data_IF_516870186537
#
_entry.id   IF_516870186537
#
_cell.length_a   1.000
_cell.length_b   1.000
_cell.length_c   1.000
_cell.angle_alpha   90.00
_cell.angle_beta   90.00
_cell.angle_gamma   90.00
#
_symmetry.space_group_name_H-M   'P 1'
#
loop_
_entity.id
_entity.type
_entity.pdbx_description
1 polymer ?
#
# COMPACT_ATOMS: atom_id res chain seq x y z
N UNK A 1 -18.88 24.15 12.96
CA UNK A 1 -19.50 23.23 14.08
C UNK A 1 -18.52 23.16 15.12
N UNK A 2 -18.90 23.73 16.33
CA UNK A 2 -18.27 23.06 17.51
C UNK A 2 -17.77 21.73 17.83
N UNK A 3 -16.73 21.34 18.18
CA UNK A 3 -16.82 20.00 18.99
C UNK A 3 -15.93 20.03 19.42
N UNK A 4 -15.97 19.36 20.36
CA UNK A 4 -15.58 18.62 21.87
C UNK A 4 -14.02 18.05 21.97
N UNK A 5 -13.77 17.07 21.20
CA UNK A 5 -12.23 16.77 21.10
C UNK A 5 -11.40 17.21 20.06
N UNK A 6 -12.30 17.09 18.55
CA UNK A 6 -11.53 17.39 17.79
C UNK A 6 -11.42 18.74 17.15
N UNK A 7 -10.03 18.29 16.25
CA UNK A 7 -9.41 19.91 15.97
C UNK A 7 -10.23 19.98 14.75
N UNK A 8 -11.21 20.55 14.32
CA UNK A 8 -11.90 21.14 13.08
C UNK A 8 -10.85 20.96 12.02
N UNK A 9 -10.20 22.29 12.12
CA UNK A 9 -9.12 22.33 11.17
C UNK A 9 -8.18 20.86 10.45
N UNK A 10 -7.78 20.36 11.93
CA UNK A 10 -7.18 18.97 11.04
C UNK A 10 -8.23 18.12 10.59
N UNK A 11 -9.64 18.11 11.05
CA UNK A 11 -10.76 16.92 10.24
C UNK A 11 -10.81 17.16 9.11
N UNK A 12 -11.08 18.78 8.74
CA UNK A 12 -10.86 19.02 7.12
C UNK A 12 -9.89 18.97 6.26
N UNK A 13 -8.62 19.09 6.81
CA UNK A 13 -7.75 18.83 6.27
C UNK A 13 -7.35 17.32 6.19
N UNK A 14 -7.65 16.15 7.05
CA UNK A 14 -7.07 14.52 6.83
C UNK A 14 -8.34 14.09 6.65
N UNK A 15 -9.56 14.35 7.00
CA UNK A 15 -10.84 13.42 6.53
C UNK A 15 -10.88 13.73 5.25
N UNK A 16 -11.34 12.53 4.17
CA UNK A 16 -11.99 12.86 3.36
C UNK A 16 -13.39 13.26 3.18
N UNK A 17 -13.86 14.06 1.96
CA UNK A 17 -15.42 14.73 2.26
C UNK A 17 -16.01 13.90 1.58
N UNK A 18 -17.61 13.37 1.81
CA UNK A 18 -17.98 13.43 0.76
C UNK A 18 -19.91 13.33 1.20
N UNK A 19 -20.20 14.98 0.50
CA UNK A 19 -20.87 15.70 0.23
C UNK A 19 -21.35 16.05 2.04
N UNK A 20 -22.94 16.33 2.13
CA UNK A 20 -23.06 16.71 3.40
C UNK A 20 -23.10 15.35 4.60
N UNK A 21 -22.59 14.68 4.62
CA UNK A 21 -22.71 13.48 5.88
C UNK A 21 -22.14 13.89 6.48
N UNK A 22 -22.42 13.36 8.29
CA UNK A 22 -21.86 14.21 8.92
C UNK A 22 -21.03 13.47 10.15
N UNK A 23 -19.96 13.08 9.19
CA UNK A 23 -18.74 12.27 9.92
C UNK A 23 -18.43 12.67 11.45
N UNK A 24 -17.58 14.26 11.09
CA UNK A 24 -17.01 14.86 12.22
C UNK A 24 -18.10 14.67 12.82
N UNK A 25 -19.18 15.12 13.41
CA UNK A 25 -20.33 15.67 14.29
C UNK A 25 -20.51 13.69 14.67
N UNK A 26 -20.68 12.51 14.16
CA UNK A 26 -21.07 11.32 14.85
C UNK A 26 -19.24 10.70 15.33
N UNK A 27 -18.31 11.05 14.84
CA UNK A 27 -16.82 11.03 15.76
C UNK A 27 -17.17 11.71 16.85
N UNK A 28 -17.18 12.69 16.91
CA UNK A 28 -17.41 13.53 18.33
C UNK A 28 -18.02 13.17 19.62
N UNK A 29 -19.25 12.82 19.23
CA UNK A 29 -20.50 12.15 19.97
C UNK A 29 -20.17 10.97 19.74
N UNK A 30 -19.15 9.82 19.61
CA UNK A 30 -18.62 8.61 19.81
C UNK A 30 -17.41 8.77 20.73
N UNK A 31 -17.11 9.76 20.67
CA UNK A 31 -15.23 10.26 21.77
C UNK A 31 -16.28 10.59 22.82
N UNK A 32 -17.29 11.43 22.85
CA UNK A 32 -17.79 11.95 24.10
C UNK A 32 -18.66 10.77 24.75
N UNK A 33 -19.20 9.59 24.39
CA UNK A 33 -19.48 8.48 25.11
C UNK A 33 -18.70 7.73 25.23
N UNK A 34 -17.38 7.71 24.49
CA UNK A 34 -15.95 7.16 24.92
C UNK A 34 -15.32 7.54 26.43
N UNK A 35 -15.38 9.16 26.29
CA UNK A 35 -14.65 9.80 27.14
C UNK A 35 -15.52 9.79 28.84
N UNK A 36 -17.14 9.40 28.17
CA UNK A 36 -17.86 10.03 29.62
C UNK A 36 -18.16 8.31 30.37
N UNK A 37 -18.33 7.32 29.60
CA UNK A 37 -18.67 6.17 29.74
C UNK A 37 -18.04 5.57 30.98
N UNK A 38 -18.42 5.04 31.88
CA UNK A 38 -17.63 4.40 33.29
C UNK A 38 -16.78 3.41 32.99
N UNK A 39 -15.96 3.13 33.43
CA UNK A 39 -14.74 2.39 33.20
C UNK A 39 -13.64 2.07 32.86
N UNK A 40 -12.80 1.67 32.10
CA UNK A 40 -11.05 1.66 31.61
C UNK A 40 -10.89 2.71 31.00
N UNK A 41 -12.42 2.99 29.65
CA UNK A 41 -11.60 3.99 28.85
C UNK A 41 -11.95 5.53 29.10
N UNK A 42 -12.91 5.44 30.30
CA UNK A 42 -13.17 6.73 31.20
C UNK A 42 -12.12 8.09 31.14
N UNK A 43 -12.13 9.10 30.39
CA UNK A 43 -11.27 10.65 30.19
C UNK A 43 -9.67 9.80 30.00
N UNK A 44 -9.68 8.60 28.07
CA UNK A 44 -8.78 8.58 27.68
C UNK A 44 -8.53 8.89 26.78
N UNK A 45 -9.56 9.85 26.13
CA UNK A 45 -9.44 10.71 24.88
C UNK A 45 -9.22 12.32 25.42
N UNK A 46 -9.63 12.80 26.57
CA UNK A 46 -8.68 13.45 27.46
C UNK A 46 -7.26 13.69 27.64
N UNK A 47 -7.19 12.52 28.17
CA UNK A 47 -5.53 11.89 28.23
C UNK A 47 -4.84 11.93 26.82
N UNK A 48 -5.46 11.64 25.26
CA UNK A 48 -4.72 11.74 24.54
C UNK A 48 -4.60 13.18 23.96
N UNK A 49 -5.46 14.10 24.46
CA UNK A 49 -5.60 15.75 24.11
C UNK A 49 -4.46 15.90 24.53
N UNK A 50 -4.30 15.58 26.28
CA UNK A 50 -3.44 16.17 26.81
C UNK A 50 -2.11 15.81 26.84
N UNK A 51 -2.07 14.51 26.12
CA UNK A 51 0.11 14.15 25.27
C UNK A 51 -0.22 15.00 24.11
N UNK A 52 -1.16 14.93 23.22
CA UNK A 52 -0.53 16.13 21.87
C UNK A 52 -0.39 17.48 22.58
N UNK A 53 -0.87 18.00 23.55
CA UNK A 53 -0.52 19.43 23.82
C UNK A 53 0.89 19.70 24.78
N UNK A 54 0.79 18.65 25.58
CA UNK A 54 2.11 18.44 25.88
C UNK A 54 4.13 17.75 24.87
N UNK A 55 3.59 17.26 24.18
CA UNK A 55 4.30 17.19 22.94
C UNK A 55 4.16 18.15 21.69
N UNK A 56 3.58 18.89 21.80
CA UNK A 56 3.43 19.44 20.51
C UNK A 56 4.65 20.32 20.07
N UNK A 57 5.68 20.50 20.78
CA UNK A 57 6.73 20.60 20.60
C UNK A 57 7.88 19.87 19.92
N UNK A 58 7.26 18.56 20.33
CA UNK A 58 8.65 17.35 19.63
C UNK A 58 8.34 17.01 17.71
N UNK A 59 9.47 17.07 17.04
CA UNK A 59 10.02 17.20 15.75
C UNK A 59 9.08 15.68 14.86
N UNK A 60 8.72 14.80 15.74
CA UNK A 60 8.66 13.37 15.23
C UNK A 60 7.05 13.01 15.37
N UNK A 61 6.21 12.90 14.63
CA UNK A 61 4.70 12.71 15.03
C UNK A 61 4.85 11.39 15.71
N UNK A 62 5.24 10.38 15.20
CA UNK A 62 5.67 8.61 16.16
C UNK A 62 6.18 9.13 17.85
N UNK A 63 7.01 9.88 17.83
CA UNK A 63 7.53 9.99 19.11
C UNK A 63 6.14 10.75 19.83
N UNK A 64 5.20 11.25 19.60
CA UNK A 64 3.87 12.24 19.94
C UNK A 64 2.88 11.33 20.46
N UNK A 65 2.59 10.20 19.20
CA UNK A 65 1.69 8.87 18.85
C UNK A 65 1.64 8.20 20.42
N UNK A 66 0.68 7.88 21.74
CA UNK A 66 0.52 7.02 22.37
C UNK A 66 -0.04 5.43 22.23
N UNK A 67 0.21 5.18 23.25
CA UNK A 67 -0.45 3.58 23.27
C UNK A 67 -1.85 4.30 23.92
N UNK A 68 -2.96 3.55 22.75
CA UNK A 68 -4.42 3.11 23.46
C UNK A 68 -4.95 2.41 22.99
N UNK A 69 -5.23 1.61 23.10
CA UNK A 69 -6.13 0.57 22.67
C UNK A 69 -7.31 0.75 21.44
N UNK A 70 -7.98 2.11 21.53
CA UNK A 70 -9.10 2.60 20.93
C UNK A 70 -8.98 2.61 19.27
N UNK A 71 -9.97 1.69 18.95
CA UNK A 71 -9.63 1.71 17.51
C UNK A 71 -11.44 2.15 17.34
N UNK A 72 -11.87 3.16 16.43
CA UNK A 72 -13.11 3.56 15.92
C UNK A 72 -13.36 3.27 14.63
N UNK A 73 -14.49 2.75 14.39
CA UNK A 73 -14.69 2.15 13.08
C UNK A 73 -16.05 3.21 12.39
N UNK A 74 -15.80 4.22 11.73
CA UNK A 74 -17.32 4.58 10.50
C UNK A 74 -17.30 4.00 9.31
N UNK A 75 -18.42 3.63 9.34
CA UNK A 75 -19.13 2.67 8.30
C UNK A 75 -20.24 3.57 7.31
N UNK A 76 -19.54 4.37 5.86
CA UNK A 76 -20.64 4.62 5.39
C UNK A 76 -21.52 3.63 4.35
N UNK A 77 -22.46 3.71 4.11
CA UNK A 77 -22.86 3.02 3.16
C UNK A 77 -23.39 4.37 2.28
N UNK A 78 -22.80 4.89 1.06
CA UNK A 78 -23.04 6.32 -0.11
C UNK A 78 -24.08 5.73 -0.65
N UNK A 79 -24.78 5.14 -0.69
CA UNK A 79 -25.99 4.60 -1.45
C UNK A 79 -27.22 5.65 -0.79
N UNK A 80 -27.25 4.84 0.51
CA UNK A 80 -28.23 4.79 1.13
C UNK A 80 -27.85 6.24 2.25
N UNK A 81 -27.06 6.94 2.27
CA UNK A 81 -26.20 8.16 3.34
C UNK A 81 -26.17 7.26 4.89
N UNK A 82 -26.85 6.05 4.71
CA UNK A 82 -26.52 5.74 6.55
C UNK A 82 -24.62 6.04 6.75
N UNK A 83 -24.60 6.31 8.03
CA UNK A 83 -23.22 6.30 9.08
C UNK A 83 -23.40 5.08 10.27
N UNK A 84 -22.52 4.24 10.04
CA UNK A 84 -22.73 3.77 11.50
C UNK A 84 -21.00 4.03 11.97
N UNK A 85 -20.87 4.40 13.23
CA UNK A 85 -19.67 4.93 14.49
C UNK A 85 -19.91 3.91 15.37
N UNK A 86 -18.65 2.87 15.45
CA UNK A 86 -18.62 2.05 16.40
C UNK A 86 -17.08 2.09 17.01
N UNK A 87 -16.91 2.02 17.96
CA UNK A 87 -15.82 1.85 18.79
C UNK A 87 -15.63 0.48 19.53
N UNK A 88 -14.16 -0.17 19.42
CA UNK A 88 -13.97 -0.86 19.85
C UNK A 88 -12.29 -0.95 20.71
N UNK A 89 -12.65 -1.89 21.35
CA UNK A 89 -10.95 -2.06 21.62
C UNK A 89 -10.16 -3.08 20.77
N UNK A 90 -9.01 -2.57 20.87
CA UNK A 90 -7.82 -3.16 19.98
C UNK A 90 -6.74 -3.40 20.87
N UNK A 91 -6.27 -4.72 21.59
CA UNK A 91 -4.93 -4.84 22.07
C UNK A 91 -4.02 -4.88 21.49
N UNK A 92 -4.03 -5.16 19.84
CA UNK A 92 -2.91 -5.06 19.15
C UNK A 92 -2.44 -4.09 18.69
N UNK A 93 -3.56 -2.84 18.53
CA UNK A 93 -3.34 -1.88 17.91
C UNK A 93 -1.91 -0.69 18.78
N UNK A 94 -1.39 -0.20 18.26
CA UNK A 94 -0.01 0.46 18.64
C UNK A 94 -0.36 1.78 19.64
N UNK A 95 -1.29 2.31 18.85
CA UNK A 95 -1.96 3.56 18.96
C UNK A 95 -3.45 3.70 18.80
N UNK A 96 -4.13 4.77 19.09
CA UNK A 96 -6.14 4.81 18.78
C UNK A 96 -5.87 4.93 17.40
N UNK A 97 -6.78 4.62 16.55
CA UNK A 97 -6.66 4.78 15.59
C UNK A 97 -8.20 5.06 14.94
N UNK A 98 -8.84 5.85 13.85
CA UNK A 98 -9.47 6.09 13.10
C UNK A 98 -9.90 5.33 11.42
N UNK A 99 -10.98 4.75 11.39
CA UNK A 99 -11.24 3.66 10.02
C UNK A 99 -12.40 4.46 9.73
N UNK A 100 -12.48 5.22 8.32
CA UNK A 100 -13.51 5.42 7.79
C UNK A 100 -13.70 4.34 6.56
N UNK A 101 -14.75 3.96 6.78
CA UNK A 101 -14.80 2.79 5.01
C UNK A 101 -15.57 3.68 4.51
N UNK A 102 -15.92 3.92 3.72
CA UNK A 102 -17.07 3.71 2.11
C UNK A 102 -17.37 2.90 1.17
N UNK A 103 -18.97 2.45 1.30
CA UNK A 103 -19.21 1.50 0.66
C UNK A 103 -19.56 1.57 -0.51
N UNK A 104 -19.39 1.63 -1.78
CA UNK A 104 -19.92 1.90 -3.09
C UNK A 104 -20.88 0.59 -3.19
N UNK A 105 -20.96 0.36 -4.87
CA UNK A 105 -21.25 -0.66 -5.53
C UNK A 105 -20.61 -1.42 -5.59
N UNK A 106 -21.39 -2.73 -5.69
CA UNK A 106 -20.45 -4.27 -6.61
C UNK A 106 -19.50 -4.60 -5.19
N UNK A 107 -19.78 -4.50 -4.06
CA UNK A 107 -18.79 -4.48 -3.09
C UNK A 107 -17.05 -3.94 -2.72
N UNK A 108 -17.07 -2.81 -3.71
CA UNK A 108 -16.30 -2.00 -3.57
C UNK A 108 -16.05 -1.21 -2.22
N UNK A 109 -15.01 -1.16 -1.21
CA UNK A 109 -14.92 -0.31 -0.03
C UNK A 109 -13.36 0.76 -0.70
N UNK A 110 -13.65 2.34 -0.10
CA UNK A 110 -12.49 2.66 -0.02
C UNK A 110 -12.48 2.94 1.66
N UNK A 111 -11.69 2.24 2.38
CA UNK A 111 -11.09 2.45 3.71
C UNK A 111 -10.11 3.62 4.02
N UNK A 112 -10.19 4.09 4.44
CA UNK A 112 -9.25 5.43 5.42
C UNK A 112 -8.83 4.72 6.58
N UNK A 113 -7.95 4.85 7.18
CA UNK A 113 -7.24 4.63 8.20
C UNK A 113 -6.21 5.81 8.83
N UNK A 114 -6.32 6.67 10.06
CA UNK A 114 -5.53 7.50 10.48
C UNK A 114 -5.35 7.65 12.00
N UNK A 115 -3.92 7.60 12.60
CA UNK A 115 -3.87 7.44 13.80
C UNK A 115 -5.05 8.44 14.66
N UNK A 116 -5.73 8.10 15.33
CA UNK A 116 -7.13 9.48 16.09
C UNK A 116 -6.72 10.82 16.99
N UNK A 117 -5.70 10.09 17.17
CA UNK A 117 -4.39 11.64 18.33
C UNK A 117 -4.26 12.67 16.73
N UNK A 118 -4.04 12.70 15.61
CA UNK A 118 -3.93 13.38 14.54
C UNK A 118 -5.14 14.76 14.18
N UNK A 119 -6.45 13.95 14.56
CA UNK A 119 -7.92 14.91 14.73
C UNK A 119 -7.74 15.44 15.63
N UNK A 120 -7.70 14.90 16.77
CA UNK A 120 -7.63 15.57 18.34
C UNK A 120 -6.99 17.23 18.45
N UNK A 121 -7.57 17.86 19.31
CA UNK A 121 -7.15 18.99 19.64
C UNK A 121 -5.29 18.80 20.11
N UNK A 122 -5.27 20.06 20.52
CA UNK A 122 -3.58 19.70 20.94
C UNK A 122 -2.94 19.20 19.95
N UNK A 123 -2.97 18.74 18.69
CA UNK A 123 -2.30 18.42 17.47
C UNK A 123 -1.17 19.40 17.34
N UNK A 124 -2.10 20.22 17.13
CA UNK A 124 -1.31 21.87 16.22
C UNK A 124 -1.82 21.24 14.87
N UNK A 125 -0.75 22.13 13.79
CA UNK A 125 -1.66 21.83 12.25
C UNK A 125 -0.99 20.98 11.71
N UNK A 126 -2.42 19.38 11.19
CA UNK A 126 -1.85 18.08 10.53
C UNK A 126 -1.17 18.75 9.13
N UNK A 127 -1.26 19.53 8.56
CA UNK A 127 -0.93 19.86 7.04
C UNK A 127 0.93 20.90 6.66
N UNK A 128 1.24 20.81 7.96
CA UNK A 128 2.50 21.27 8.43
C UNK A 128 3.62 20.01 8.08
N UNK A 129 4.41 20.52 7.17
CA UNK A 129 5.86 19.50 7.19
C UNK A 129 5.37 18.53 5.78
N UNK A 130 6.34 17.13 5.77
CA UNK A 130 6.19 15.86 5.38
C UNK A 130 5.12 15.36 5.97
N UNK A 131 4.39 14.65 4.94
CA UNK A 131 3.58 13.17 5.01
C UNK A 131 3.45 11.97 4.68
N UNK A 132 3.73 11.09 5.37
CA UNK A 132 3.56 9.90 5.14
C UNK A 132 2.44 8.20 4.49
N UNK A 133 2.74 8.27 3.77
CA UNK A 133 1.30 7.48 3.53
C UNK A 133 1.49 6.05 2.80
N UNK A 134 0.59 4.92 3.00
CA UNK A 134 0.54 3.49 2.48
C UNK A 134 -0.81 3.27 1.86
N UNK A 135 -0.60 3.29 0.62
CA UNK A 135 -2.05 2.51 -0.25
C UNK A 135 -1.84 1.32 -0.39
N UNK A 136 -3.14 0.57 -0.12
CA UNK A 136 -3.20 -0.64 -0.05
C UNK A 136 -4.29 -1.63 -0.97
N UNK A 137 -4.48 -2.37 -2.07
CA UNK A 137 -5.42 -2.61 -3.14
C UNK A 137 -5.35 -4.12 -2.51
N UNK A 138 -6.40 -4.73 -1.86
CA UNK A 138 -6.64 -6.16 -1.57
C UNK A 138 -7.74 -6.32 -2.78
N UNK A 139 -7.53 -7.02 -3.12
CA UNK A 139 -8.74 -7.93 -4.47
C UNK A 139 -9.52 -9.46 -3.52
N UNK A 140 -10.59 -9.87 -4.11
CA UNK A 140 -11.30 -10.99 -3.29
C UNK A 140 -11.18 -11.33 -2.03
N UNK A 141 -11.62 -9.84 -1.64
CA UNK A 141 -12.12 -9.58 -0.54
C UNK A 141 -13.68 -10.26 -0.41
N UNK A 142 -14.25 -11.58 -0.82
CA UNK A 142 -15.39 -11.90 -0.06
C UNK A 142 -15.94 -11.72 1.31
N UNK A 143 -17.39 -11.36 1.27
CA UNK A 143 -17.70 -11.25 2.71
C UNK A 143 -17.58 -12.70 3.16
N UNK A 144 -17.12 -12.40 4.04
CA UNK A 144 -16.98 -13.70 5.24
C UNK A 144 -18.70 -14.46 6.15
N UNK A 145 -19.27 -14.94 5.33
CA UNK A 145 -20.52 -15.91 5.74
C UNK A 145 -20.65 -17.06 6.38
N UNK A 146 -19.48 -17.98 6.23
CA UNK A 146 -19.13 -18.80 6.71
C UNK A 146 -17.74 -19.35 7.11
N UNK A 147 -17.37 -20.11 7.74
CA UNK A 147 -15.72 -21.04 8.08
C UNK A 147 -15.30 -21.16 7.03
N UNK A 148 -15.63 -21.56 5.68
CA UNK A 148 -15.55 -22.10 4.18
C UNK A 148 -14.67 -20.29 3.55
N UNK A 149 -15.76 -19.50 3.73
CA UNK A 149 -15.16 -18.21 3.17
C UNK A 149 -14.02 -17.68 3.81
N UNK A 150 -14.06 -17.56 5.48
CA UNK A 150 -12.92 -17.78 5.96
C UNK A 150 -11.71 -18.24 5.28
N UNK A 151 -11.84 -19.35 5.49
CA UNK A 151 -10.62 -20.48 4.82
C UNK A 151 -10.19 -19.77 3.59
N UNK A 152 -11.22 -19.28 2.60
CA UNK A 152 -10.58 -19.27 1.26
C UNK A 152 -10.22 -17.62 0.85
N UNK A 153 -10.49 -16.74 1.80
CA UNK A 153 -10.06 -15.98 2.02
C UNK A 153 -8.31 -15.81 3.06
N UNK A 154 -8.59 -16.61 4.16
CA UNK A 154 -7.17 -17.15 3.87
C UNK A 154 -5.69 -17.40 2.84
N UNK A 155 -5.94 -17.99 2.00
CA UNK A 155 -5.38 -19.19 0.91
C UNK A 155 -5.44 -17.44 -0.19
N UNK A 156 -5.97 -16.58 -0.20
CA UNK A 156 -6.16 -15.26 -0.72
C UNK A 156 -5.36 -14.07 -0.63
N UNK A 157 -4.74 -14.20 0.96
CA UNK A 157 -3.99 -13.65 1.28
C UNK A 157 -2.76 -13.07 0.48
N UNK A 158 -2.32 -13.54 -0.88
CA UNK A 158 -1.41 -13.16 -1.81
C UNK A 158 -1.74 -11.68 -2.68
N UNK A 159 -3.10 -12.05 -2.58
CA UNK A 159 -3.81 -10.69 -3.01
C UNK A 159 -4.09 -9.24 -3.03
N UNK A 160 -3.16 -9.13 -1.95
CA UNK A 160 -2.95 -7.59 -1.37
C UNK A 160 -1.83 -6.74 -1.85
N UNK A 161 -1.60 -5.49 -2.39
CA UNK A 161 -0.55 -4.92 -2.87
C UNK A 161 -0.27 -3.21 -2.54
N UNK A 162 1.03 -3.34 -2.39
CA UNK A 162 1.00 -1.95 -1.18
C UNK A 162 1.87 -0.88 -2.34
N UNK A 163 1.52 0.68 -1.80
CA UNK A 163 2.72 2.01 -2.64
C UNK A 163 2.49 2.46 -1.36
N UNK A 164 4.36 2.46 -1.05
CA UNK A 164 4.52 3.83 -0.06
C UNK A 164 4.73 4.57 -1.01
N UNK A 165 4.24 6.01 -0.18
CA UNK A 165 4.57 7.13 -0.57
C UNK A 165 4.69 8.50 0.14
N UNK A 166 5.35 9.58 -0.07
CA UNK A 166 5.26 10.84 0.56
C UNK A 166 5.07 12.12 0.10
N UNK A 167 4.80 13.15 0.79
CA UNK A 167 4.25 14.19 0.08
C UNK A 167 4.27 15.51 1.21
N UNK A 168 5.21 16.75 0.54
CA UNK A 168 5.29 18.13 1.00
C UNK A 168 3.47 18.21 0.98
N UNK A 169 2.60 18.23 0.35
CA UNK A 169 1.20 18.49 -0.43
C UNK A 169 0.51 18.02 0.67
N UNK A 170 -0.99 18.21 1.02
CA UNK A 170 -1.78 17.59 1.80
C UNK A 170 -2.18 16.24 1.23
N UNK A 171 -2.27 15.56 2.13
CA UNK A 171 -2.42 14.08 1.46
C UNK A 171 -3.74 13.68 0.74
N UNK A 172 -4.90 14.26 1.28
CA UNK A 172 -5.72 13.86 0.37
C UNK A 172 -5.88 14.61 -0.82
N UNK A 173 -4.90 15.71 -0.92
CA UNK A 173 -4.66 16.56 -2.46
C UNK A 173 -3.61 15.06 -3.32
N UNK A 174 -2.83 14.75 -2.84
CA UNK A 174 -2.03 13.85 -2.97
C UNK A 174 -2.85 12.53 -3.60
N UNK A 175 -3.63 11.73 -2.93
CA UNK A 175 -4.72 10.98 -3.32
C UNK A 175 -5.82 11.26 -4.57
N UNK A 176 -6.11 12.56 -4.63
CA UNK A 176 -6.64 12.75 -5.53
C UNK A 176 -6.09 12.72 -6.81
N UNK A 177 -4.78 13.73 -6.58
CA UNK A 177 -3.74 13.71 -7.83
C UNK A 177 -3.70 12.01 -8.26
N UNK A 178 -3.60 11.19 -7.59
CA UNK A 178 -2.99 9.65 -8.10
C UNK A 178 -3.96 9.13 -8.74
N UNK A 179 -5.70 9.56 -8.31
CA UNK A 179 -7.37 9.26 -8.84
C UNK A 179 -6.29 9.92 -10.36
N UNK A 180 -6.86 11.26 -10.27
CA UNK A 180 -6.64 11.86 -11.85
C UNK A 180 -5.41 11.49 -12.69
N UNK A 181 -4.25 11.27 -12.53
CA UNK A 181 -3.25 10.61 -12.80
C UNK A 181 -3.24 8.94 -13.85
N UNK A 182 -4.09 7.88 -12.30
CA UNK A 182 -4.68 6.64 -13.14
C UNK A 182 -6.19 6.87 -13.88
N UNK A 183 -6.80 7.74 -13.80
CA UNK A 183 -7.92 8.35 -14.64
C UNK A 183 -7.20 8.61 -16.20
N UNK A 184 -6.36 9.42 -16.27
CA UNK A 184 -6.04 9.60 -17.45
C UNK A 184 -4.78 8.98 -18.08
N UNK A 185 -4.68 7.62 -17.41
CA UNK A 185 -4.01 6.44 -17.91
C UNK A 185 -2.56 6.43 -17.64
N UNK A 186 -1.88 6.87 -16.62
CA UNK A 186 -0.65 6.83 -16.21
C UNK A 186 -0.57 5.24 -16.17
N UNK A 187 0.93 5.58 -16.43
CA UNK A 187 1.70 4.03 -16.56
C UNK A 187 2.44 3.10 -15.01
N UNK A 188 2.52 4.66 -14.45
CA UNK A 188 2.69 4.23 -13.06
C UNK A 188 2.43 2.44 -12.35
N UNK A 189 3.45 1.57 -11.96
CA UNK A 189 2.18 0.12 -11.52
C UNK A 189 1.14 0.71 -10.80
N UNK A 190 1.50 0.96 -9.62
CA UNK A 190 0.41 1.41 -8.69
C UNK A 190 -1.14 1.98 -9.36
N UNK A 191 -0.88 3.26 -10.55
CA UNK A 191 -1.93 3.29 -11.19
C UNK A 191 -2.61 2.40 -12.31
N UNK A 192 -1.65 1.65 -12.96
CA UNK A 192 -2.56 0.46 -13.47
C UNK A 192 -3.04 -0.80 -12.82
N UNK A 193 -2.33 -1.06 -11.54
CA UNK A 193 -3.25 -2.03 -10.57
C UNK A 193 -4.30 -1.54 -9.90
N UNK A 194 -4.29 -0.15 -9.57
CA UNK A 194 -5.70 0.32 -9.33
C UNK A 194 -6.66 0.50 -10.02
N UNK A 195 -6.29 0.74 -11.58
CA UNK A 195 -7.31 0.70 -12.66
C UNK A 195 -7.92 -0.88 -12.83
N UNK A 196 -6.81 -2.26 -13.00
CA UNK A 196 -7.43 -2.91 -13.25
C UNK A 196 -8.28 -3.41 -12.39
N UNK A 197 -8.14 -2.96 -10.78
CA UNK A 197 -8.98 -3.44 -9.45
C UNK A 197 -10.29 -2.53 -9.86
N UNK A 198 -10.53 -1.47 -10.12
CA UNK A 198 -11.72 -0.96 -10.57
C UNK A 198 -12.50 -1.58 -11.50
N UNK A 199 -12.30 -2.96 -12.12
CA UNK A 199 -12.64 -3.56 -13.28
C UNK A 199 -13.11 -5.02 -12.16
N UNK A 200 -13.21 -5.18 -11.36
CA UNK A 200 -12.92 -6.31 -10.56
C UNK A 200 -14.74 -5.67 -9.35
N UNK A 201 -15.31 -7.01 -8.73
CA UNK A 201 -15.75 -6.60 -7.31
C UNK A 201 -15.00 -6.96 -6.28
N UNK A 202 -15.58 -6.83 -5.23
CA UNK A 202 -15.16 -7.13 -3.72
C UNK A 202 -13.90 -7.06 -3.04
N UNK A 203 -13.55 -5.55 -3.96
CA UNK A 203 -11.86 -4.45 -4.01
C UNK A 203 -12.12 -4.06 -2.52
N UNK A 204 -10.92 -3.51 -1.68
CA UNK A 204 -10.75 -3.67 -1.00
C UNK A 204 -9.70 -2.58 -0.57
N UNK A 205 -9.76 -0.55 -1.15
CA UNK A 205 -8.94 -0.20 -1.49
C UNK A 205 -8.27 0.71 0.27
N UNK A 206 -7.09 0.52 0.37
CA UNK A 206 -6.79 0.99 1.91
C UNK A 206 -6.04 2.10 1.56
N UNK A 207 -6.07 3.52 2.37
CA UNK A 207 -5.45 4.37 2.59
C UNK A 207 -4.89 4.77 3.84
N UNK A 208 -4.03 5.17 4.05
CA UNK A 208 -3.27 4.62 5.57
C UNK A 208 -2.30 5.90 5.92
N UNK A 209 -2.57 6.68 6.78
CA UNK A 209 -1.54 8.55 6.84
C UNK A 209 -1.01 7.51 8.12
N UNK A 210 0.51 7.67 7.80
CA UNK A 210 1.28 7.14 8.69
C UNK A 210 2.04 7.86 9.93
N UNK A 211 2.51 8.98 9.47
CA UNK A 211 3.18 9.90 9.62
C UNK A 211 2.85 11.28 9.17
N UNK A 212 2.98 12.48 10.38
CA UNK A 212 2.58 13.90 9.68
C UNK A 212 3.65 14.81 10.20
N UNK A 213 3.71 15.86 9.78
CA UNK A 213 5.01 17.23 10.32
C UNK A 213 6.25 16.55 10.26
N UNK A 214 6.37 15.59 9.04
CA UNK A 214 7.78 15.34 9.11
C UNK A 214 9.19 16.07 8.71
N UNK A 215 10.41 16.21 8.85
CA UNK A 215 11.05 16.83 8.42
C UNK A 215 11.47 16.11 6.90
N UNK A 216 11.83 17.22 5.64
CA UNK A 216 12.21 16.41 4.36
C UNK A 216 12.84 15.40 4.71
N UNK A 217 14.07 15.32 5.31
CA UNK A 217 14.64 14.06 5.58
C UNK A 217 14.74 12.65 6.59
N UNK A 218 13.76 13.26 7.19
CA UNK A 218 12.82 11.65 8.25
C UNK A 218 11.50 11.63 7.05
N UNK A 219 11.13 12.29 6.64
CA UNK A 219 10.12 11.52 5.02
C UNK A 219 11.20 10.67 3.86
N UNK A 220 12.29 10.81 3.97
CA UNK A 220 12.54 10.66 2.81
C UNK A 220 13.57 9.31 3.43
N UNK A 221 13.65 9.46 4.86
CA UNK A 221 14.64 8.34 5.43
C UNK A 221 13.03 7.11 5.59
N UNK A 222 11.92 7.53 6.02
CA UNK A 222 11.02 6.56 6.50
C UNK A 222 10.61 5.99 5.25
N UNK A 223 10.31 6.42 4.02
CA UNK A 223 10.07 6.72 2.18
C UNK A 223 10.91 5.14 2.31
N UNK A 224 12.17 5.03 2.51
CA UNK A 224 13.17 4.72 2.00
C UNK A 224 12.76 3.31 2.96
N UNK A 225 12.57 3.25 3.95
CA UNK A 225 12.62 1.57 4.91
C UNK A 225 11.85 1.52 4.46
N UNK A 226 10.24 1.82 4.13
CA UNK A 226 9.23 1.22 3.99
C UNK A 226 8.99 0.26 2.54
N UNK A 227 9.96 1.29 1.88
CA UNK A 227 10.04 0.79 0.33
C UNK A 227 10.45 -0.30 0.26
N UNK A 228 11.79 -0.73 1.45
CA UNK A 228 12.61 -1.10 0.99
C UNK A 228 12.43 -2.73 1.96
N UNK A 229 11.02 -2.64 2.68
CA UNK A 229 10.46 -3.64 3.32
C UNK A 229 9.48 -4.50 2.65
N UNK A 230 9.36 -3.54 1.44
CA UNK A 230 7.69 -4.32 0.45
C UNK A 230 8.70 -4.50 -0.99
N UNK A 231 9.62 -4.24 -1.50
CA UNK A 231 10.31 -3.78 -2.43
C UNK A 231 10.68 -5.30 -3.20
N UNK A 232 10.66 -6.20 -2.28
CA UNK A 232 11.11 -7.71 -2.53
C UNK A 232 9.58 -8.72 -2.49
N UNK A 233 8.75 -7.74 -2.59
CA UNK A 233 7.20 -8.79 -2.83
C UNK A 233 6.90 -8.38 -4.24
N UNK A 234 6.31 -9.07 -4.71
CA UNK A 234 5.17 -9.07 -5.79
C UNK A 234 3.90 -8.43 -5.88
N UNK A 235 3.85 -8.58 -4.30
CA UNK A 235 2.51 -7.00 -3.99
C UNK A 235 3.26 -5.68 -4.09
N UNK A 236 4.52 -5.51 -4.04
CA UNK A 236 4.68 -3.97 -3.89
C UNK A 236 4.72 -3.28 -5.24
N UNK A 237 4.51 -2.20 -5.51
CA UNK A 237 3.98 -1.34 -6.41
C UNK A 237 4.75 -0.26 -6.69
N UNK A 238 5.94 0.00 -6.32
CA UNK A 238 6.83 1.29 -6.03
C UNK A 238 7.63 1.08 -6.89
N UNK A 239 7.56 1.85 -8.11
CA UNK A 239 8.84 1.20 -9.53
C UNK A 239 10.39 1.72 -9.34
N UNK A 240 10.60 2.65 -8.15
CA UNK A 240 12.24 2.84 -7.40
C UNK A 240 11.90 2.46 -5.99
N UNK A 241 13.29 2.44 -5.53
CA UNK A 241 13.97 2.70 -4.53
C UNK A 241 12.85 4.17 -3.61
N UNK A 242 12.89 3.58 -2.29
CA UNK A 242 12.13 5.10 -1.96
C UNK A 242 13.07 6.00 -1.35
N UNK A 243 12.54 7.60 -1.00
CA UNK A 243 13.76 8.16 -0.42
C UNK A 243 14.96 8.18 -0.95
N UNK A 244 16.24 8.67 -0.75
CA UNK A 244 17.23 9.04 -1.23
C UNK A 244 18.22 7.95 -2.22
N UNK A 245 17.63 6.74 -1.79
CA UNK A 245 17.90 5.80 -2.85
C UNK A 245 17.31 5.94 -4.32
N UNK A 246 16.12 6.01 -3.94
CA UNK A 246 15.24 6.56 -5.61
C UNK A 246 15.86 7.64 -6.21
N UNK A 247 15.87 8.76 -5.22
CA UNK A 247 16.84 9.84 -5.91
C UNK A 247 18.12 9.63 -6.83
N UNK A 248 19.24 8.75 -6.08
CA UNK A 248 19.92 8.39 -6.07
C UNK A 248 20.16 7.47 -7.76
N UNK A 249 19.24 6.10 -7.08
CA UNK A 249 18.66 5.78 -8.97
C UNK A 249 18.19 6.09 -10.08
N UNK A 250 17.62 7.40 -9.74
CA UNK A 250 17.68 8.35 -10.96
C UNK A 250 18.65 8.50 -11.64
N UNK A 251 19.35 9.29 -10.73
CA UNK A 251 20.61 10.10 -11.38
C UNK A 251 21.20 8.80 -12.24
N UNK A 252 21.48 7.80 -11.73
CA UNK A 252 22.71 6.43 -11.72
C UNK A 252 21.85 6.15 -13.24
N UNK A 253 20.48 6.31 -13.38
CA UNK A 253 19.81 6.31 -14.50
C UNK A 253 20.08 7.70 -15.50
N UNK A 254 20.69 8.62 -15.23
CA UNK A 254 20.56 9.39 -16.09
C UNK A 254 19.59 10.79 -16.36
N UNK A 255 18.12 10.36 -15.58
CA UNK A 255 17.05 10.93 -15.80
C UNK A 255 17.29 12.18 -15.33
N UNK A 256 18.16 12.36 -14.21
CA UNK A 256 18.74 13.32 -13.50
C UNK A 256 20.10 13.72 -13.28
N UNK A 257 20.70 15.23 -13.37
CA UNK A 257 21.78 15.57 -13.47
C UNK A 257 22.00 15.86 -11.98
N UNK A 258 21.30 15.70 -11.04
CA UNK A 258 21.43 16.04 -9.57
C UNK A 258 20.70 15.41 -8.19
N UNK A 259 21.62 15.62 -7.32
CA UNK A 259 20.69 15.01 -6.74
C UNK A 259 20.15 15.17 -5.56
N UNK A 260 20.27 16.66 -5.44
CA UNK A 260 19.69 17.74 -4.91
C UNK A 260 18.38 18.05 -5.90
N UNK A 261 17.45 17.61 -4.91
CA UNK A 261 15.69 18.02 -6.45
C UNK A 261 14.98 17.81 -5.29
N UNK A 262 13.54 18.42 -5.56
CA UNK A 262 12.70 18.22 -4.86
C UNK A 262 11.55 16.73 -5.23
N UNK A 263 10.56 16.92 -4.21
CA UNK A 263 9.97 15.84 -4.45
C UNK A 263 9.22 15.79 -5.57
N UNK A 264 8.50 17.05 -5.78
CA UNK A 264 7.98 17.31 -7.37
C UNK A 264 9.16 16.95 -8.52
N UNK A 265 10.04 17.58 -8.55
CA UNK A 265 11.33 17.04 -9.80
C UNK A 265 11.47 15.12 -9.75
N UNK A 266 11.20 14.95 -8.62
CA UNK A 266 11.66 13.64 -8.48
C UNK A 266 10.70 12.70 -9.39
N UNK A 267 9.16 13.39 -9.19
CA UNK A 267 7.82 13.01 -9.94
C UNK A 267 7.94 12.89 -11.28
N UNK A 268 8.27 14.59 -11.33
CA UNK A 268 8.49 14.37 -12.59
C UNK A 268 9.28 13.88 -13.88
N UNK A 269 10.75 13.04 -13.17
CA UNK A 269 11.63 12.62 -13.56
C UNK A 269 11.02 10.97 -13.80
N UNK A 270 10.66 10.36 -12.65
CA UNK A 270 9.51 9.29 -12.81
C UNK A 270 8.82 9.10 -13.93
N UNK A 271 8.25 10.08 -14.11
CA UNK A 271 7.22 9.94 -15.17
C UNK A 271 8.17 10.14 -16.51
N UNK A 272 8.37 11.14 -16.47
CA UNK A 272 9.68 10.80 -17.76
C UNK A 272 10.27 9.66 -18.20
N UNK A 273 10.81 8.98 -17.50
CA UNK A 273 11.65 7.52 -17.53
C UNK A 273 10.55 6.75 -18.11
N UNK A 274 9.41 6.89 -17.19
CA UNK A 274 8.54 5.63 -17.40
C UNK A 274 8.01 5.96 -19.22
N UNK A 275 8.04 6.95 -19.23
CA UNK A 275 7.26 7.47 -20.73
C UNK A 275 8.61 6.92 -21.76
N UNK A 276 10.08 7.48 -21.15
CA UNK A 276 10.65 7.01 -22.62
C UNK A 276 11.06 5.32 -22.86
N UNK A 277 10.60 4.89 -21.30
CA UNK A 277 11.26 2.87 -21.29
C UNK A 277 9.98 2.09 -21.38
N UNK A 278 8.96 2.51 -22.17
CA UNK A 278 7.72 1.92 -22.07
C UNK A 278 7.37 0.75 -21.87
N UNK A 279 8.38 -0.39 -22.63
CA UNK A 279 8.66 -1.85 -22.64
C UNK A 279 9.60 -2.57 -21.47
N UNK A 280 10.28 -1.25 -20.63
CA UNK A 280 11.02 -1.90 -19.37
C UNK A 280 10.04 -0.47 -18.11
N UNK A 281 8.71 -1.54 -18.22
CA UNK A 281 7.85 -1.57 -16.85
C UNK A 281 9.01 -2.03 -15.90
N UNK A 282 9.76 -0.83 -15.34
CA UNK A 282 11.24 -1.73 -14.61
C UNK A 282 10.63 -2.39 -13.08
N UNK A 283 10.75 -3.72 -13.09
CA UNK A 283 11.02 -4.16 -12.21
C UNK A 283 11.76 -3.78 -11.74
N UNK A 284 11.65 -3.29 -9.83
CA UNK A 284 12.43 -2.85 -9.16
C UNK A 284 14.21 -3.00 -9.17
N UNK A 285 15.21 -1.93 -9.38
CA UNK A 285 16.22 -2.17 -9.82
C UNK A 285 16.99 -3.37 -8.77
N UNK A 286 16.30 -3.63 -7.67
CA UNK A 286 17.12 -4.68 -6.76
C UNK A 286 16.77 -6.03 -7.41
N UNK A 287 15.81 -6.23 -8.15
CA UNK A 287 15.30 -7.10 -8.70
C UNK A 287 16.29 -7.40 -10.04
N UNK A 288 17.33 -6.69 -10.53
CA UNK A 288 18.12 -7.10 -11.80
C UNK A 288 19.26 -7.42 -11.00
N UNK A 289 19.65 -7.41 -9.64
CA UNK A 289 20.33 -7.37 -9.02
C UNK A 289 20.78 -8.79 -8.22
N UNK A 290 19.27 -9.20 -7.91
CA UNK A 290 18.31 -10.20 -7.24
C UNK A 290 18.17 -11.39 -8.43
N UNK A 291 17.87 -10.92 -9.48
CA UNK A 291 18.17 -12.00 -10.82
C UNK A 291 19.72 -12.56 -11.25
N UNK A 292 20.89 -11.85 -10.61
CA UNK A 292 21.87 -12.82 -10.83
C UNK A 292 22.23 -13.62 -9.55
N UNK A 293 21.27 -13.74 -8.22
CA UNK A 293 21.45 -14.73 -7.66
C UNK A 293 20.54 -15.59 -8.02
N UNK A 294 20.87 -17.23 -7.93
CA UNK A 294 20.55 -18.27 -8.30
C UNK A 294 18.75 -18.71 -7.45
N UNK A 295 18.80 -18.41 -5.97
CA UNK A 295 18.21 -18.77 -4.97
C UNK A 295 16.53 -18.10 -5.37
N UNK A 296 16.94 -16.93 -5.64
CA UNK A 296 15.94 -16.00 -6.25
C UNK A 296 15.57 -15.75 -7.23
N UNK A 297 16.11 -16.65 -8.17
CA UNK A 297 15.79 -17.43 -9.73
C UNK A 297 14.29 -18.28 -9.82
N UNK A 298 15.16 -19.27 -8.93
CA UNK A 298 14.43 -20.41 -9.16
C UNK A 298 12.88 -20.06 -8.02
N UNK A 299 13.08 -19.13 -6.94
CA UNK A 299 11.82 -19.02 -6.30
C UNK A 299 10.93 -18.23 -7.24
N UNK A 300 11.11 -17.50 -7.98
CA UNK A 300 11.03 -16.53 -8.94
C UNK A 300 10.10 -17.13 -9.93
N UNK A 301 10.84 -18.25 -10.50
CA UNK A 301 10.18 -19.11 -11.20
C UNK A 301 9.47 -20.33 -11.00
N UNK A 302 9.46 -21.09 -10.20
CA UNK A 302 8.90 -22.06 -9.35
C UNK A 302 7.44 -21.42 -8.80
N UNK A 303 7.28 -20.27 -8.41
CA UNK A 303 6.24 -19.25 -8.14
C UNK A 303 5.23 -18.39 -9.30
N UNK A 304 5.31 -19.30 -10.40
CA UNK A 304 4.62 -18.16 -11.58
C UNK A 304 3.83 -19.45 -12.28
N UNK A 305 2.22 -19.32 -12.53
CA UNK A 305 1.61 -20.35 -13.06
C UNK A 305 2.11 -20.22 -14.30
N UNK A 306 1.93 -21.64 -14.70
CA UNK A 306 2.22 -21.73 -16.17
C UNK A 306 4.24 -22.04 -16.77
N UNK A 307 4.82 -22.07 -15.64
CA UNK A 307 6.05 -21.68 -16.20
C UNK A 307 6.56 -22.99 -15.42
N UNK A 308 8.28 -24.13 -15.64
CA UNK A 308 8.74 -24.82 -15.66
C UNK A 308 9.53 -25.15 -14.17
N UNK A 309 9.08 -25.97 -13.38
CA UNK A 309 10.17 -26.12 -12.60
C UNK A 309 11.56 -26.41 -12.58
N UNK A 310 12.51 -26.01 -11.57
CA UNK A 310 14.01 -26.73 -11.66
C UNK A 310 14.48 -27.87 -11.82
N UNK A 311 13.36 -29.08 -11.51
CA UNK A 311 13.31 -30.13 -12.03
C UNK A 311 12.57 -30.90 -13.48
N UNK A 312 11.70 -29.95 -13.58
CA UNK A 312 11.18 -30.24 -15.19
C UNK A 312 12.28 -29.55 -16.00
N UNK A 313 12.93 -28.38 -15.70
CA UNK A 313 14.04 -27.92 -17.13
C UNK A 313 15.00 -29.38 -16.87
N UNK A 314 15.67 -29.68 -15.49
CA UNK A 314 16.89 -30.55 -15.42
C UNK A 314 16.63 -32.01 -16.11
N UNK A 315 14.99 -32.00 -16.07
CA UNK A 315 14.55 -33.39 -16.44
C UNK A 315 14.05 -33.44 -17.90
N UNK A 316 13.88 -32.10 -18.75
CA UNK A 316 13.92 -31.97 -20.03
C UNK A 316 15.36 -32.10 -20.70
N UNK A 317 16.65 -31.20 -19.81
CA UNK A 317 17.64 -32.11 -20.71
C UNK A 317 17.72 -33.04 -20.73
N UNK A 318 18.05 -33.68 -19.59
CA UNK A 318 18.44 -35.59 -19.15
C UNK A 318 17.70 -36.02 -20.40
N UNK A 319 16.50 -35.88 -20.91
CA UNK A 319 15.76 -36.82 -21.30
C UNK A 319 15.97 -36.54 -23.15
N UNK A 320 16.52 -35.11 -23.40
CA UNK A 320 16.82 -35.08 -24.42
C UNK A 320 18.42 -35.61 -24.86
N UNK A 321 19.05 -35.35 -23.94
CA UNK A 321 20.68 -36.24 -24.04
C UNK A 321 20.54 -37.65 -23.87
N UNK A 322 19.18 -37.76 -23.19
CA UNK A 322 18.91 -39.65 -23.49
C UNK A 322 18.46 -40.19 -24.86
N UNK A 323 18.39 -39.20 -25.88
CA UNK A 323 17.68 -39.40 -27.18
C UNK A 323 15.65 -38.76 -27.21
N UNK A 324 15.07 -39.01 -26.17
CA UNK A 324 14.21 -38.59 -26.42
C UNK A 324 13.66 -37.59 -27.14
N UNK A 325 12.72 -37.56 -28.29
CA UNK A 325 12.01 -36.08 -29.20
C UNK A 325 11.65 -34.91 -28.24
N UNK A 326 11.39 -33.66 -28.42
CA UNK A 326 11.00 -32.60 -27.29
C UNK A 326 9.31 -33.21 -27.43
N UNK A 327 8.55 -33.82 -28.57
CA UNK A 327 7.58 -34.00 -28.31
C UNK A 327 6.80 -35.09 -27.01
N UNK A 328 7.89 -35.79 -26.83
CA UNK A 328 7.48 -36.88 -25.64
C UNK A 328 8.05 -36.59 -24.32
N UNK A 329 8.56 -35.66 -24.61
CA UNK A 329 9.04 -34.82 -23.14
C UNK A 329 8.26 -33.81 -23.12
N UNK A 330 7.43 -33.64 -23.66
CA UNK A 330 6.36 -32.65 -23.23
C UNK A 330 5.39 -33.31 -22.41
N UNK A 331 5.36 -34.29 -22.70
CA UNK A 331 4.32 -35.30 -22.39
C UNK A 331 5.02 -36.04 -20.39
N UNK A 332 5.95 -36.02 -20.66
CA UNK A 332 6.59 -36.76 -19.75
C UNK A 332 7.12 -35.64 -18.45
N UNK A 333 7.00 -34.39 -18.99
CA UNK A 333 7.46 -33.92 -17.82
C UNK A 333 6.03 -32.48 -17.78
N UNK A 334 5.49 -33.08 -18.00
CA UNK A 334 3.83 -32.33 -18.19
C UNK A 334 4.34 -30.63 -18.77
N UNK A 335 4.77 -30.48 -19.25
CA UNK A 335 4.65 -28.94 -19.99
C UNK A 335 3.63 -28.50 -20.52
N UNK A 336 3.64 -27.03 -20.59
CA UNK A 336 2.22 -27.03 -20.88
C UNK A 336 2.23 -26.83 -22.23
N UNK A 337 3.09 -26.85 -23.09
CA UNK A 337 3.27 -27.17 -24.85
C UNK A 337 5.03 -27.32 -25.32
N UNK A 338 4.99 -27.99 -26.38
CA UNK A 338 5.98 -28.48 -27.18
C UNK A 338 7.52 -26.79 -27.75
N UNK A 339 7.08 -25.37 -27.31
CA UNK A 339 7.36 -24.20 -27.82
C UNK A 339 8.23 -24.41 -25.95
N UNK A 340 7.61 -24.42 -25.01
CA UNK A 340 8.15 -24.15 -23.56
C UNK A 340 9.49 -25.18 -23.96
N UNK A 341 9.13 -26.90 -24.43
CA UNK A 341 10.65 -27.31 -23.84
C UNK A 341 11.79 -27.13 -25.30
N UNK A 342 11.21 -26.95 -26.45
CA UNK A 342 11.80 -26.62 -27.31
C UNK A 342 13.06 -25.23 -26.90
N UNK A 343 12.20 -24.26 -26.25
CA UNK A 343 12.75 -23.30 -25.99
C UNK A 343 14.00 -23.03 -24.76
N UNK A 344 13.90 -24.39 -23.65
CA UNK A 344 14.80 -24.85 -22.88
C UNK A 344 15.35 -25.34 -23.51
N UNK A 345 15.49 -26.11 -24.46
CA UNK A 345 16.99 -27.27 -25.54
C UNK A 345 17.38 -26.51 -26.20
N UNK A 346 17.06 -25.00 -26.91
CA UNK A 346 17.53 -24.43 -27.67
C UNK A 346 18.62 -23.26 -26.70
N UNK A 347 18.27 -23.77 -25.52
CA UNK A 347 18.76 -22.16 -24.64
C UNK A 347 18.51 -20.82 -24.83
N UNK A 348 17.09 -20.56 -25.19
CA UNK A 348 16.29 -19.55 -25.03
C UNK A 348 15.83 -18.99 -23.86
N UNK A 349 15.85 -19.93 -23.00
CA UNK A 349 15.15 -19.77 -21.62
C UNK A 349 15.60 -20.76 -20.56
N UNK A 350 15.23 -20.65 -19.44
CA UNK A 350 16.02 -21.40 -18.28
C UNK A 350 17.29 -21.67 -18.48
N UNK A 351 18.34 -20.50 -19.04
CA UNK A 351 20.02 -20.71 -19.19
C UNK A 351 20.94 -20.77 -17.84
N UNK A 352 19.77 -20.55 -16.48
CA UNK A 352 20.64 -20.56 -15.34
C UNK A 352 20.52 -22.12 -14.50
N UNK A 353 19.32 -22.91 -15.31
CA UNK A 353 19.22 -24.42 -14.51
C UNK A 353 20.13 -25.33 -15.31
N UNK A 354 21.08 -25.35 -14.53
CA UNK A 354 22.09 -26.64 -15.46
C UNK A 354 21.15 -28.18 -15.02
#
# INVERSE_FOLDING_TARGET
>A
MKTKFLDSRNCHTILPYFGKLPFIRKLDDCLTGINKSPGKLSGSIDALINKNVKTINRLKSSKRLFYSPIDIAQNANIQNRVIQTVAHTSPQSPYAQFHLSLQFENGIIWKTIIPLQFLLKGWGDANKGYQCYIHTIAQHMDKISSLYDLKARSEHASDEYYYVGITSRNWLTRISEHMGEMNRGSRKRFHSAWRESLGLENVLFISILMELNMTFEDAMNWEEKYVDKIANDRQGLNMIPGGFKGISYLHKLRVINRTNITLEERDEALERYIHENPRRGIPNPFISELWKDNDYYLKVIEARPKTLSADQVKKIRKLNAEGMTAAEIVDEVKALNLIQVKNVLAGKTYMRID
#
